data_IF_518690064026
#
_entry.id   IF_518690064026
#
_cell.length_a   1.000
_cell.length_b   1.000
_cell.length_c   1.000
_cell.angle_alpha   90.00
_cell.angle_beta   90.00
_cell.angle_gamma   90.00
#
_symmetry.space_group_name_H-M   'P 1'
#
loop_
_entity.id
_entity.type
_entity.pdbx_description
1 polymer ?
#
# COMPACT_ATOMS: atom_id res chain seq x y z
N UNK A 1 6.60 16.88 -19.72
CA UNK A 1 5.71 15.92 -18.39
C UNK A 1 5.02 15.35 -18.01
N UNK A 2 3.43 15.82 -18.91
CA UNK A 2 2.41 14.67 -18.43
C UNK A 2 2.23 13.44 -19.45
N UNK A 3 3.10 13.58 -20.89
CA UNK A 3 3.60 12.27 -21.21
C UNK A 3 4.48 11.37 -20.43
N UNK A 4 5.18 11.95 -19.26
CA UNK A 4 6.27 10.81 -18.77
C UNK A 4 5.34 10.30 -17.48
N UNK A 5 4.91 11.08 -17.24
CA UNK A 5 3.48 10.98 -16.46
C UNK A 5 2.61 9.97 -16.75
N UNK A 6 1.85 9.80 -17.46
CA UNK A 6 1.42 9.20 -18.29
C UNK A 6 2.07 7.84 -18.80
N UNK A 7 2.90 7.58 -19.30
CA UNK A 7 3.95 6.44 -19.92
C UNK A 7 3.84 5.76 -18.12
N UNK A 8 4.73 5.69 -17.27
CA UNK A 8 5.21 5.67 -16.19
C UNK A 8 3.85 5.07 -15.62
N UNK A 9 2.85 5.77 -15.16
CA UNK A 9 1.66 5.19 -14.83
C UNK A 9 0.91 3.90 -15.37
N UNK A 10 0.80 3.98 -16.62
CA UNK A 10 0.18 3.16 -17.52
C UNK A 10 0.61 2.26 -16.99
N UNK A 11 2.69 1.49 -16.82
CA UNK A 11 2.99 0.63 -16.12
C UNK A 11 2.90 0.10 -15.13
N UNK A 12 2.78 1.46 -13.93
CA UNK A 12 2.87 0.94 -12.92
C UNK A 12 1.34 0.57 -12.31
N UNK A 13 0.12 1.42 -13.10
CA UNK A 13 -1.18 0.54 -13.15
C UNK A 13 -1.35 -1.03 -13.23
N UNK A 14 -0.84 -1.48 -14.28
CA UNK A 14 -0.72 -2.58 -15.17
C UNK A 14 0.02 -3.60 -14.32
N UNK A 15 0.95 -3.06 -13.30
CA UNK A 15 1.43 -4.09 -12.37
C UNK A 15 1.03 -3.78 -10.70
N UNK A 16 0.11 -2.97 -10.54
CA UNK A 16 -0.59 -2.69 -9.39
C UNK A 16 -2.07 -3.85 -9.37
N UNK A 17 -2.68 -3.74 -10.53
CA UNK A 17 -3.91 -4.36 -10.92
C UNK A 17 -3.37 -6.31 -10.43
N UNK A 18 -2.07 -6.65 -11.66
CA UNK A 18 -2.35 -7.98 -11.58
C UNK A 18 -2.11 -8.54 -10.14
N UNK A 19 -0.87 -7.47 -9.56
CA UNK A 19 -0.75 -8.15 -7.75
C UNK A 19 -1.22 -8.31 -7.09
N UNK A 20 -3.04 -7.60 -7.33
CA UNK A 20 -3.36 -7.63 -6.04
C UNK A 20 -5.18 -7.60 -6.42
N UNK A 21 -5.38 -8.11 -7.73
CA UNK A 21 -6.44 -8.93 -7.56
C UNK A 21 -6.50 -10.15 -7.70
N UNK A 22 -6.88 -10.76 -6.31
CA UNK A 22 -7.35 -11.79 -5.89
C UNK A 22 -8.64 -12.13 -4.97
N UNK A 23 -9.51 -11.28 -4.70
CA UNK A 23 -10.76 -11.35 -4.54
C UNK A 23 -12.23 -10.36 -5.05
N UNK A 24 -12.81 -10.21 -6.07
CA UNK A 24 -13.95 -9.63 -6.55
C UNK A 24 -14.40 -9.14 -5.89
N UNK A 25 -14.64 -9.32 -4.37
CA UNK A 25 -15.62 -9.17 -3.20
C UNK A 25 -15.38 -7.29 -2.48
N UNK A 26 -13.91 -7.24 -3.04
CA UNK A 26 -14.31 -6.37 -1.87
C UNK A 26 -14.12 -5.01 -2.53
N UNK A 27 -15.53 -4.07 -1.98
CA UNK A 27 -15.53 -2.56 -2.51
C UNK A 27 -14.79 -1.42 -2.39
N UNK A 28 -13.63 -1.55 -2.00
CA UNK A 28 -12.26 -0.64 -2.05
C UNK A 28 -11.34 -1.18 -3.29
N UNK A 29 -11.13 -2.84 -3.47
CA UNK A 29 -10.53 -2.81 -4.67
C UNK A 29 -11.12 -2.44 -5.69
N UNK A 30 -12.61 -3.16 -5.75
CA UNK A 30 -13.71 -2.41 -7.09
C UNK A 30 -13.39 -0.83 -7.66
N UNK A 31 -13.65 -0.01 -6.37
CA UNK A 31 -13.44 1.21 -6.63
C UNK A 31 -11.70 1.58 -6.95
N UNK A 32 -10.75 1.09 -6.40
CA UNK A 32 -9.61 1.39 -6.86
C UNK A 32 -8.87 1.06 -8.30
N UNK A 33 -9.75 -0.02 -8.72
CA UNK A 33 -9.27 -0.48 -9.44
C UNK A 33 -10.49 0.20 -11.08
N UNK A 34 -11.45 0.65 -10.55
CA UNK A 34 -12.33 1.56 -11.30
C UNK A 34 -11.16 2.67 -11.52
N UNK A 35 -10.96 3.27 -10.79
CA UNK A 35 -10.12 4.51 -10.65
C UNK A 35 -8.86 5.02 -11.07
N UNK A 36 -8.12 3.07 -11.46
CA UNK A 36 -7.29 3.15 -12.20
C UNK A 36 -7.77 2.77 -13.94
N UNK A 37 -8.45 2.37 -14.46
CA UNK A 37 -9.36 2.07 -15.45
C UNK A 37 -9.54 3.41 -16.07
N UNK A 38 -10.36 4.19 -15.31
CA UNK A 38 -10.26 6.04 -15.48
C UNK A 38 -9.22 6.51 -15.72
N UNK A 39 -8.36 6.14 -14.67
CA UNK A 39 -6.92 7.08 -15.13
C UNK A 39 -6.28 6.59 -16.45
N UNK A 40 -6.18 5.53 -16.73
CA UNK A 40 -5.54 4.98 -18.07
C UNK A 40 -6.64 5.67 -19.56
N UNK A 41 -7.24 6.14 -19.06
CA UNK A 41 -8.14 6.78 -20.75
C UNK A 41 -7.63 8.00 -19.97
N UNK A 42 -7.95 8.60 -18.86
CA UNK A 42 -7.24 10.06 -18.98
C UNK A 42 -5.94 10.28 -19.68
N UNK A 43 -5.04 9.05 -19.45
CA UNK A 43 -3.69 9.03 -19.40
C UNK A 43 -3.09 9.04 -21.14
N UNK A 44 -4.51 8.24 -21.64
CA UNK A 44 -4.54 8.46 -23.40
C UNK A 44 -4.89 9.65 -23.75
N UNK A 45 -5.78 10.22 -22.95
CA UNK A 45 -6.24 11.77 -23.95
C UNK A 45 -5.01 13.10 -23.44
N UNK A 46 -4.19 12.86 -23.05
CA UNK A 46 -3.33 13.89 -22.65
C UNK A 46 -3.65 14.87 -22.16
N UNK A 47 -5.16 15.19 -21.72
CA UNK A 47 -5.67 16.57 -21.32
C UNK A 47 -5.50 16.96 -20.16
N UNK A 48 -5.49 16.46 -19.10
CA UNK A 48 -5.24 16.39 -17.57
C UNK A 48 -3.79 16.73 -17.06
N UNK A 49 -3.80 17.57 -15.96
CA UNK A 49 -2.89 18.03 -15.33
C UNK A 49 -1.92 16.88 -14.76
N UNK A 50 -0.76 16.86 -14.39
CA UNK A 50 0.12 15.83 -13.81
C UNK A 50 -0.20 15.48 -12.24
N UNK A 51 -0.71 17.19 -11.77
CA UNK A 51 -1.25 16.48 -10.30
C UNK A 51 -2.48 15.61 -10.29
N UNK A 52 -3.16 15.94 -10.87
CA UNK A 52 -4.85 15.01 -11.01
C UNK A 52 -4.44 13.60 -11.36
N UNK A 53 -3.51 13.74 -12.47
CA UNK A 53 -3.16 12.00 -12.59
C UNK A 53 -2.56 11.48 -11.48
N UNK A 54 -1.64 12.04 -10.63
CA UNK A 54 -0.83 11.48 -9.43
C UNK A 54 -1.71 10.99 -8.38
N UNK A 55 -2.40 12.57 -8.15
CA UNK A 55 -3.53 11.90 -6.89
C UNK A 55 -4.40 11.11 -7.30
N UNK A 56 -4.97 11.07 -8.43
CA UNK A 56 -5.78 10.01 -8.68
C UNK A 56 -4.90 8.66 -8.77
N UNK A 57 -4.13 8.37 -8.60
CA UNK A 57 -3.17 7.33 -8.54
C UNK A 57 -3.19 6.69 -7.71
N UNK A 58 -2.50 7.72 -6.35
CA UNK A 58 -2.51 8.01 -5.27
C UNK A 58 -4.43 7.59 -4.46
N UNK A 59 -5.10 7.75 -4.44
CA UNK A 59 -6.21 7.18 -3.90
C UNK A 59 -6.68 5.94 -4.65
N UNK A 60 -5.61 5.32 -6.18
CA UNK A 60 -5.83 3.82 -5.93
C UNK A 60 -4.92 3.17 -5.34
N UNK A 61 -3.98 3.41 -5.51
CA UNK A 61 -3.10 3.12 -4.64
C UNK A 61 -3.29 2.62 -3.28
N UNK A 62 -4.13 3.82 -2.09
CA UNK A 62 -4.56 3.72 -1.19
C UNK A 62 -5.89 2.55 -1.14
N UNK A 63 -6.85 2.73 -1.91
CA UNK A 63 -7.94 2.21 -2.00
C UNK A 63 -8.11 0.54 -2.59
N UNK A 64 -6.87 -0.12 -3.55
CA UNK A 64 -6.25 -1.51 -3.44
C UNK A 64 -5.77 -2.01 -2.37
N UNK A 65 -4.52 -1.05 -1.46
CA UNK A 65 -3.88 -1.76 -0.60
C UNK A 65 -4.78 -1.77 0.42
N UNK A 66 -6.25 -1.26 0.94
CA UNK A 66 -6.59 -1.43 1.89
C UNK A 66 -7.17 -2.78 2.49
N UNK A 67 -7.40 -3.32 1.59
CA UNK A 67 -8.22 -4.97 1.75
C UNK A 67 -7.08 -5.83 2.25
N UNK A 68 -5.90 -5.75 1.81
CA UNK A 68 -4.54 -6.31 2.48
C UNK A 68 -4.38 -6.34 3.75
N UNK A 69 -4.52 -5.07 3.94
CA UNK A 69 -3.66 -4.30 5.23
C UNK A 69 -5.07 -4.60 6.34
N UNK A 70 -6.32 -4.96 5.84
CA UNK A 70 -7.39 -5.58 6.98
C UNK A 70 -6.95 -7.03 6.99
N UNK A 71 -6.78 -7.77 5.87
CA UNK A 71 -6.29 -8.97 5.72
C UNK A 71 -5.41 -9.02 7.39
N UNK A 72 -4.10 -8.63 6.65
CA UNK A 72 -2.92 -9.00 7.69
C UNK A 72 -3.49 -8.75 9.69
N UNK A 73 -4.71 -7.47 9.90
CA UNK A 73 -5.26 -7.52 10.63
C UNK A 73 -5.70 -8.64 11.46
N UNK A 74 -6.78 -8.82 10.27
CA UNK A 74 -7.88 -10.09 10.61
C UNK A 74 -6.73 -11.03 10.86
N UNK A 75 -5.91 -11.87 10.41
CA UNK A 75 -4.94 -12.65 10.43
C UNK A 75 -3.80 -12.72 11.75
N UNK A 76 -4.08 -11.40 12.58
CA UNK A 76 -3.49 -11.07 13.74
C UNK A 76 -1.88 -11.40 13.12
N UNK A 77 -1.01 -10.67 11.81
CA UNK A 77 -0.05 -10.41 11.34
C UNK A 77 0.76 -11.82 11.56
N UNK A 78 0.84 -12.75 10.61
CA UNK A 78 1.21 -13.92 10.60
C UNK A 78 2.71 -14.31 10.79
N UNK A 79 3.23 -15.15 11.77
CA UNK A 79 4.72 -14.75 12.08
C UNK A 79 5.42 -15.56 10.46
N UNK A 80 5.10 -16.08 10.01
CA UNK A 80 5.70 -16.37 8.84
C UNK A 80 5.40 -15.89 7.09
N UNK A 81 5.00 -14.89 7.21
CA UNK A 81 4.89 -14.27 5.76
C UNK A 81 4.13 -13.01 6.23
N UNK A 82 3.93 -12.29 7.50
CA UNK A 82 3.48 -10.62 7.53
C UNK A 82 5.10 -9.96 7.37
N UNK A 83 5.71 -9.96 7.72
CA UNK A 83 6.68 -9.36 7.51
C UNK A 83 6.87 -8.76 6.11
N UNK A 84 6.99 -10.30 5.05
CA UNK A 84 7.57 -10.00 3.48
C UNK A 84 5.88 -8.67 3.37
N UNK A 85 4.57 -9.56 3.68
CA UNK A 85 4.00 -8.20 2.80
C UNK A 85 3.66 -7.22 3.68
N UNK A 86 3.82 -6.80 4.58
CA UNK A 86 4.38 -5.28 4.99
C UNK A 86 5.42 -4.58 4.30
N UNK A 87 6.65 -5.20 4.04
CA UNK A 87 7.41 -4.38 3.59
C UNK A 87 6.65 -4.61 1.84
N UNK A 88 6.16 -5.32 1.50
CA UNK A 88 5.55 -5.17 0.02
C UNK A 88 4.47 -3.80 0.37
N UNK A 89 3.73 -4.09 1.31
CA UNK A 89 2.29 -2.64 1.19
C UNK A 89 3.40 -1.51 1.29
N UNK A 90 4.01 -1.52 2.23
CA UNK A 90 5.02 -0.47 2.33
C UNK A 90 6.00 0.30 1.06
N UNK A 91 6.35 -1.06 0.33
CA UNK A 91 6.62 0.00 -1.06
C UNK A 91 5.88 0.09 -1.81
N UNK A 92 4.41 -0.45 -2.22
CA UNK A 92 3.86 0.38 -2.85
C UNK A 92 2.97 1.68 -2.17
N UNK A 93 2.86 1.60 -1.02
CA UNK A 93 2.30 2.91 -0.18
C UNK A 93 3.42 4.15 -0.36
N UNK A 94 4.79 3.83 -0.25
CA UNK A 94 5.43 4.77 -0.83
C UNK A 94 5.61 4.90 -2.76
N UNK A 95 5.38 4.21 -3.62
CA UNK A 95 5.73 4.38 -4.92
C UNK A 95 4.76 5.63 -5.46
N UNK A 96 3.85 6.41 -5.02
CA UNK A 96 2.69 7.52 -5.48
C UNK A 96 4.01 8.44 -4.93
N UNK A 97 4.82 8.93 -4.14
CA UNK A 97 5.52 9.52 -3.40
C UNK A 97 7.11 10.21 -4.32
N UNK A 98 7.49 8.54 -5.03
CA UNK A 98 8.63 8.17 -5.53
C UNK A 98 7.93 8.49 -7.06
N UNK A 99 7.18 8.56 -7.64
CA UNK A 99 6.68 8.50 -8.94
C UNK A 99 6.22 10.49 -8.80
N UNK A 100 6.32 10.79 -7.86
CA UNK A 100 6.43 12.32 -8.36
C UNK A 100 7.48 12.85 -8.31
N UNK A 101 8.69 12.35 -7.43
CA UNK A 101 10.03 12.65 -7.87
C UNK A 101 10.40 12.89 -8.66
N UNK A 102 10.18 11.30 -9.60
CA UNK A 102 10.70 11.20 -11.33
C UNK A 102 10.26 12.14 -11.86
N UNK A 103 9.22 11.83 -11.69
CA UNK A 103 8.37 13.51 -12.93
C UNK A 103 8.01 14.78 -13.06
N UNK A 104 8.32 15.28 -11.23
CA UNK A 104 8.19 16.59 -10.93
C UNK A 104 9.99 16.98 -11.00
N UNK A 105 10.72 17.35 -11.83
CA UNK A 105 11.96 18.34 -11.33
C UNK A 105 11.65 19.59 -11.03
N UNK A 106 11.67 19.15 -9.32
CA UNK A 106 12.09 20.82 -8.88
C UNK A 106 10.77 20.86 -7.83
N UNK A 107 9.15 19.69 -7.79
CA UNK A 107 8.12 19.76 -6.67
C UNK A 107 8.46 19.18 -5.84
N UNK A 108 7.87 19.77 -4.68
CA UNK A 108 7.37 18.76 -2.64
C UNK A 108 6.60 18.10 -3.30
N UNK A 109 6.23 16.48 -3.00
CA UNK A 109 5.18 15.69 -3.34
C UNK A 109 4.01 16.76 -2.57
N UNK A 110 3.72 17.72 -1.23
CA UNK A 110 3.08 17.94 -0.73
C UNK A 110 2.32 18.96 -1.50
N UNK A 111 3.42 19.74 -2.48
CA UNK A 111 2.78 20.72 -3.89
C UNK A 111 1.65 19.95 -4.43
N UNK A 112 1.82 18.17 -4.87
CA UNK A 112 1.45 17.63 -6.21
C UNK A 112 0.21 17.14 -6.07
N UNK A 113 0.80 16.40 -4.49
CA UNK A 113 -0.78 15.22 -4.21
C UNK A 113 -1.79 15.86 -2.92
N UNK A 114 -1.35 17.05 -2.72
CA UNK A 114 -1.96 17.71 -1.53
C UNK A 114 -1.46 17.21 0.21
N UNK A 115 -1.75 17.72 1.27
CA UNK A 115 -1.35 16.96 2.26
C UNK A 115 -2.29 16.09 2.83
N UNK A 116 -3.83 16.32 2.45
CA UNK A 116 -4.45 15.13 2.80
C UNK A 116 -4.41 14.04 2.67
N UNK A 117 -3.83 14.00 1.18
CA UNK A 117 -3.19 12.52 0.65
C UNK A 117 -2.00 12.27 1.04
N UNK A 118 -0.82 12.48 1.41
CA UNK A 118 0.13 12.78 2.12
C UNK A 118 0.22 12.03 2.94
N UNK A 119 -0.19 13.00 4.19
CA UNK A 119 -0.58 12.58 5.30
C UNK A 119 -1.48 11.22 5.51
N UNK A 120 -2.29 10.69 4.57
CA UNK A 120 -3.01 8.85 4.65
C UNK A 120 -2.19 7.86 4.28
N UNK A 121 -1.28 8.88 3.21
CA UNK A 121 0.16 7.77 3.11
C UNK A 121 1.34 7.50 4.05
N UNK A 122 0.89 8.70 4.70
CA UNK A 122 2.28 8.06 6.26
C UNK A 122 1.25 7.78 7.44
N UNK A 123 0.04 7.91 7.45
CA UNK A 123 -0.64 7.65 8.09
C UNK A 123 -0.92 5.96 8.20
N UNK A 124 -0.83 5.78 7.43
CA UNK A 124 -1.30 3.82 7.12
C UNK A 124 0.14 2.82 6.94
N UNK A 125 1.40 3.90 6.41
CA UNK A 125 2.42 3.21 6.69
C UNK A 125 2.84 3.24 8.35
N UNK A 126 2.57 4.03 9.24
CA UNK A 126 2.79 4.19 10.20
C UNK A 126 2.18 3.18 10.90
N UNK A 127 0.61 3.17 10.40
CA UNK A 127 -0.31 2.02 11.56
C UNK A 127 0.37 0.66 11.12
N UNK A 128 0.73 0.59 9.90
CA UNK A 128 0.81 -0.97 9.43
C UNK A 128 2.31 -1.35 10.31
N UNK A 129 3.25 -0.30 10.11
CA UNK A 129 4.78 -0.95 10.59
C UNK A 129 4.35 -1.08 12.03
N UNK A 130 3.54 -0.18 12.62
CA UNK A 130 3.26 0.04 14.23
C UNK A 130 2.84 -1.63 14.84
N UNK A 131 1.59 -1.70 14.10
CA UNK A 131 0.74 -2.93 14.22
C UNK A 131 1.66 -4.11 14.24
N UNK A 132 2.35 -4.67 12.64
CA UNK A 132 3.07 -5.53 13.07
C UNK A 132 4.45 -5.94 14.12
N UNK A 133 4.72 -4.43 14.42
CA UNK A 133 5.85 -4.64 15.66
C UNK A 133 5.26 -5.22 17.39
N UNK A 134 3.93 -4.23 17.27
CA UNK A 134 3.38 -4.53 18.06
C UNK A 134 2.63 -6.36 18.04
N UNK A 135 2.38 -6.39 17.45
CA UNK A 135 1.81 -8.07 17.36
C UNK A 135 2.76 -9.02 17.83
N UNK A 136 4.41 -8.65 16.46
CA UNK A 136 5.64 -9.74 16.88
C UNK A 136 6.21 -9.50 18.29
N UNK A 137 5.95 -8.41 19.25
CA UNK A 137 6.80 -8.32 20.41
C UNK A 137 5.69 -8.85 21.66
N UNK A 138 4.11 -8.84 21.32
CA UNK A 138 3.13 -9.51 22.23
C UNK A 138 3.29 -10.87 22.29
N UNK A 139 3.68 -11.33 20.57
CA UNK A 139 4.46 -12.99 20.86
C UNK A 139 5.18 -12.83 21.22
N UNK A 140 6.07 -12.49 21.48
CA UNK A 140 7.62 -12.87 22.36
C UNK A 140 7.42 -12.57 23.27
N UNK A 141 6.61 -11.92 23.94
CA UNK A 141 6.61 -11.47 25.16
C UNK A 141 6.06 -13.02 25.64
N UNK A 142 4.93 -13.31 25.28
CA UNK A 142 3.89 -15.01 25.30
C UNK A 142 4.35 -16.07 25.60
N UNK A 143 5.76 -16.15 24.64
CA UNK A 143 6.59 -17.33 24.24
C UNK A 143 7.45 -17.43 25.49
N UNK A 144 8.00 -16.19 26.16
CA UNK A 144 8.61 -16.12 27.36
C UNK A 144 8.02 -16.10 27.91
N UNK A 145 7.31 -15.81 28.95
CA UNK A 145 6.36 -16.09 29.74
C UNK A 145 6.00 -17.62 29.44
N UNK A 146 5.64 -18.40 28.80
CA UNK A 146 4.77 -19.99 28.77
C UNK A 146 6.13 -20.76 28.05
N UNK A 147 7.21 -20.39 27.98
CA UNK A 147 8.64 -21.33 27.50
C UNK A 147 8.73 -23.04 28.46
N UNK A 148 8.38 -22.63 29.99
CA UNK A 148 8.45 -23.65 30.91
C UNK A 148 7.46 -24.57 30.45
N UNK A 149 6.21 -23.81 30.16
CA UNK A 149 4.63 -24.90 30.03
C UNK A 149 5.92 -25.80 28.56
N UNK A 150 5.87 -25.44 27.74
CA UNK A 150 6.53 -25.67 26.09
C UNK A 150 7.37 -27.07 26.74
N UNK A 151 8.66 -25.96 27.47
CA UNK A 151 9.64 -27.66 27.79
C UNK A 151 8.94 -28.69 28.33
N UNK A 152 8.08 -28.77 29.42
CA UNK A 152 7.65 -29.75 30.49
C UNK A 152 6.77 -30.30 29.33
N UNK A 153 6.36 -30.16 28.24
CA UNK A 153 5.20 -30.57 27.27
C UNK A 153 6.25 -31.30 26.65
N UNK A 154 7.08 -30.75 26.19
CA UNK A 154 7.94 -32.15 25.25
C UNK A 154 8.82 -33.03 25.98
N UNK A 155 9.19 -32.82 27.00
CA UNK A 155 9.97 -34.06 27.89
C UNK A 155 8.74 -35.19 28.00
N UNK A 156 7.42 -34.91 27.89
CA UNK A 156 6.55 -36.22 27.97
C UNK A 156 6.45 -36.64 26.46
#
# INVERSE_FOLDING_TARGET
QVECVASVLRHRCFSLLRKHCILPSDTFLAKGSATLDKLKDLCNEGKEHPSTLLQLYTQAVLDITYSEENQLVDEDFPEESALQKVKELISVLSEPEDLVRECSINEEPVNILGAELLECLYWRKGALLYMHCHTAKERTEWLQENIAIFKKVKEI
#
